data_IF_146725867024
#
_entry.id   IF_146725867024
#
_cell.length_a   1.000
_cell.length_b   1.000
_cell.length_c   1.000
_cell.angle_alpha   90.00
_cell.angle_beta   90.00
_cell.angle_gamma   90.00
#
_symmetry.space_group_name_H-M   'P 1'
#
loop_
_entity.id
_entity.type
_entity.pdbx_description
1 polymer ?
#
# COMPACT_ATOMS: atom_id res chain seq x y z
N UNK A 1 -51.31 -8.98 -79.60
CA UNK A 1 -51.10 -9.03 -78.21
C UNK A 1 -50.54 -8.43 -77.52
N UNK A 2 -50.94 -8.00 -76.64
CA UNK A 2 -51.17 -6.82 -75.60
C UNK A 2 -51.17 -7.08 -74.55
N UNK A 3 -50.24 -7.05 -73.28
CA UNK A 3 -50.69 -7.74 -71.97
C UNK A 3 -51.57 -6.93 -70.95
N UNK A 4 -52.47 -7.16 -70.20
CA UNK A 4 -53.64 -6.77 -69.83
C UNK A 4 -52.89 -6.48 -68.08
N UNK A 5 -54.11 -5.32 -67.98
CA UNK A 5 -53.80 -4.85 -66.79
C UNK A 5 -53.56 -5.45 -65.46
N UNK A 6 -52.94 -5.29 -64.85
CA UNK A 6 -52.39 -5.78 -63.08
C UNK A 6 -53.19 -4.70 -62.57
N UNK A 7 -54.51 -5.37 -62.37
CA UNK A 7 -55.53 -4.90 -60.97
C UNK A 7 -54.69 -4.60 -59.85
N UNK A 8 -55.01 -2.96 -59.49
CA UNK A 8 -54.93 -2.87 -58.05
C UNK A 8 -55.35 -3.38 -56.93
N UNK A 9 -54.42 -3.67 -55.75
CA UNK A 9 -54.66 -4.50 -54.81
C UNK A 9 -55.52 -3.68 -53.52
N UNK A 10 -56.47 -3.97 -53.37
CA UNK A 10 -57.24 -3.52 -52.65
C UNK A 10 -56.59 -2.83 -51.14
N UNK A 11 -56.94 -1.76 -50.91
CA UNK A 11 -56.42 -1.30 -49.43
C UNK A 11 -57.08 -0.78 -48.62
N UNK A 12 -56.85 -2.28 -47.88
CA UNK A 12 -57.49 -2.68 -46.65
C UNK A 12 -57.57 -1.42 -45.46
N UNK A 13 -58.95 -0.05 -45.38
CA UNK A 13 -58.55 0.85 -44.91
C UNK A 13 -59.25 -0.07 -43.97
N UNK A 14 -58.27 0.44 -42.04
CA UNK A 14 -58.90 -0.32 -41.08
C UNK A 14 -59.47 0.84 -40.43
N UNK A 15 -61.20 0.54 -40.27
CA UNK A 15 -61.70 1.01 -39.35
C UNK A 15 -61.63 1.29 -38.21
N UNK A 16 -61.17 2.54 -37.73
CA UNK A 16 -60.71 3.07 -36.67
C UNK A 16 -61.81 3.18 -35.36
N UNK A 17 -62.84 3.37 -36.16
CA UNK A 17 -63.89 3.14 -34.79
C UNK A 17 -64.25 2.27 -34.55
N UNK A 18 -64.24 0.91 -34.97
CA UNK A 18 -64.79 -0.29 -34.89
C UNK A 18 -63.98 -0.49 -33.17
N UNK A 19 -65.21 -1.04 -32.58
CA UNK A 19 -65.22 -1.42 -30.95
C UNK A 19 -63.26 -2.55 -31.01
N UNK A 20 -63.64 -3.54 -31.54
CA UNK A 20 -62.72 -4.70 -31.81
C UNK A 20 -61.32 -4.21 -32.56
N UNK A 21 -61.40 -3.41 -33.34
CA UNK A 21 -60.00 -2.96 -33.23
C UNK A 21 -59.41 -2.57 -32.29
N UNK A 22 -59.86 -0.87 -31.58
CA UNK A 22 -59.81 -0.15 -30.68
C UNK A 22 -59.44 -1.10 -29.47
N UNK A 23 -60.02 -2.63 -29.09
CA UNK A 23 -59.92 -3.48 -27.81
C UNK A 23 -58.33 -4.01 -28.23
N UNK A 24 -58.13 -4.28 -29.80
CA UNK A 24 -56.99 -4.50 -29.87
C UNK A 24 -56.03 -4.04 -30.19
N UNK A 25 -56.03 -2.47 -30.27
CA UNK A 25 -54.64 -1.65 -30.05
C UNK A 25 -54.62 -1.59 -28.82
N UNK A 26 -55.34 -1.63 -28.03
CA UNK A 26 -55.30 -1.41 -26.62
C UNK A 26 -54.74 -2.73 -25.25
N UNK A 27 -54.58 -3.90 -25.86
CA UNK A 27 -54.27 -5.00 -25.52
C UNK A 27 -52.92 -5.04 -26.28
N UNK A 28 -52.67 -4.81 -27.60
CA UNK A 28 -51.26 -4.88 -27.72
C UNK A 28 -50.32 -3.75 -27.14
N UNK A 29 -51.27 -2.31 -27.01
CA UNK A 29 -50.30 -1.64 -26.70
C UNK A 29 -49.64 -1.92 -24.95
N UNK A 30 -50.95 -2.34 -24.69
CA UNK A 30 -50.36 -2.97 -22.84
C UNK A 30 -49.49 -3.66 -22.61
N UNK A 31 -49.71 -4.74 -23.91
CA UNK A 31 -48.58 -5.81 -23.45
C UNK A 31 -46.97 -5.31 -24.10
N UNK A 32 -46.66 -4.04 -25.14
CA UNK A 32 -45.47 -3.68 -24.98
C UNK A 32 -45.09 -2.86 -24.11
N UNK A 33 -45.74 -1.98 -23.37
CA UNK A 33 -45.99 -1.19 -22.16
C UNK A 33 -45.14 -1.89 -21.22
N UNK A 34 -45.44 -3.36 -20.79
CA UNK A 34 -45.59 -4.28 -19.65
C UNK A 34 -44.38 -5.08 -20.18
N UNK A 35 -43.81 -4.98 -21.51
CA UNK A 35 -42.64 -5.14 -22.23
C UNK A 35 -41.22 -4.62 -21.76
N UNK A 36 -41.40 -3.29 -21.97
CA UNK A 36 -40.60 -2.20 -22.05
C UNK A 36 -40.44 -1.97 -20.78
N UNK A 37 -41.32 -1.91 -19.79
CA UNK A 37 -41.70 -1.98 -17.65
C UNK A 37 -40.19 -2.93 -17.53
N UNK A 38 -40.62 -4.11 -18.09
CA UNK A 38 -39.84 -5.28 -17.10
C UNK A 38 -38.45 -5.42 -17.68
N UNK A 39 -37.76 -4.55 -18.91
CA UNK A 39 -37.11 -4.57 -19.40
C UNK A 39 -35.89 -3.36 -18.38
N UNK A 40 -36.75 -2.67 -18.20
CA UNK A 40 -36.02 -1.34 -17.47
C UNK A 40 -35.89 -1.59 -16.13
N UNK A 41 -36.78 -2.39 -15.62
CA UNK A 41 -36.46 -2.89 -14.04
C UNK A 41 -35.16 -4.33 -14.18
N UNK A 42 -35.15 -4.79 -14.92
CA UNK A 42 -34.18 -5.55 -14.95
C UNK A 42 -32.68 -5.05 -15.64
N UNK A 43 -32.80 -3.84 -16.09
CA UNK A 43 -31.39 -3.08 -15.89
C UNK A 43 -31.50 -2.37 -14.88
N UNK A 44 -32.27 -1.64 -14.20
CA UNK A 44 -31.81 -0.83 -13.06
C UNK A 44 -31.23 -2.15 -11.64
N UNK A 45 -32.13 -3.25 -12.12
CA UNK A 45 -31.20 -4.13 -10.81
C UNK A 45 -30.32 -4.65 -11.20
N UNK A 46 -29.73 -4.62 -12.71
CA UNK A 46 -28.30 -5.16 -13.04
C UNK A 46 -27.35 -4.40 -12.50
N UNK A 47 -27.52 -2.72 -12.48
CA UNK A 47 -26.83 -1.49 -12.33
C UNK A 47 -26.64 -1.56 -10.85
N UNK A 48 -27.72 -1.64 -10.22
CA UNK A 48 -28.08 -1.86 -8.42
C UNK A 48 -26.95 -2.88 -8.11
N UNK A 49 -26.74 -4.58 -8.66
CA UNK A 49 -25.73 -5.12 -7.98
C UNK A 49 -24.45 -5.05 -9.05
N UNK A 50 -24.26 -4.62 -10.22
CA UNK A 50 -22.92 -3.86 -10.93
C UNK A 50 -22.77 -3.03 -9.49
N UNK A 51 -23.34 -1.96 -8.54
CA UNK A 51 -22.92 -0.81 -7.90
C UNK A 51 -22.47 -1.83 -6.36
N UNK A 52 -23.42 -2.67 -6.10
CA UNK A 52 -23.23 -3.46 -4.70
C UNK A 52 -21.90 -4.10 -4.92
N UNK A 53 -22.00 -4.84 -6.20
CA UNK A 53 -20.03 -5.79 -6.02
C UNK A 53 -18.94 -4.43 -6.39
N UNK A 54 -19.17 -3.69 -7.33
CA UNK A 54 -17.78 -2.37 -7.27
C UNK A 54 -17.90 -2.21 -5.79
N UNK A 55 -19.07 -1.49 -5.09
CA UNK A 55 -18.82 -1.10 -3.76
C UNK A 55 -18.36 -2.45 -2.51
N UNK A 56 -18.93 -3.77 -2.85
CA UNK A 56 -18.36 -4.96 -1.81
C UNK A 56 -16.84 -5.13 -2.13
N UNK A 57 -16.08 -4.71 -3.71
CA UNK A 57 -14.48 -4.56 -4.37
C UNK A 57 -14.37 -4.08 -3.89
N UNK A 58 -14.37 -2.58 -3.61
CA UNK A 58 -13.99 -1.11 -2.64
C UNK A 58 -13.94 -1.39 -1.52
N UNK A 59 -15.05 -1.58 -0.49
CA UNK A 59 -14.98 -1.23 0.72
C UNK A 59 -14.51 -2.85 1.57
N UNK A 60 -14.53 -3.97 0.70
CA UNK A 60 -13.38 -4.82 1.65
C UNK A 60 -12.03 -4.84 1.89
N UNK A 61 -11.34 -3.70 2.19
CA UNK A 61 -10.36 -3.46 2.78
C UNK A 61 -9.86 -5.03 3.55
N UNK A 62 -10.91 -5.26 4.13
CA UNK A 62 -10.39 -6.31 5.10
C UNK A 62 -10.19 -7.61 4.40
N UNK A 63 -9.87 -7.88 3.42
CA UNK A 63 -9.55 -9.19 2.27
C UNK A 63 -8.74 -9.11 1.72
N UNK A 64 -7.76 -8.35 1.74
CA UNK A 64 -6.82 -8.00 0.05
C UNK A 64 -5.39 -8.82 0.81
N UNK A 65 -5.65 -9.59 1.60
CA UNK A 65 -4.26 -10.75 1.58
C UNK A 65 -5.07 -12.21 0.88
N UNK A 66 -6.07 -12.59 0.33
CA UNK A 66 -6.31 -13.23 -0.18
C UNK A 66 -7.11 -13.36 -1.72
N UNK A 67 -6.01 -12.70 -2.57
CA UNK A 67 -5.93 -13.44 -3.83
C UNK A 67 -6.92 -13.30 -5.33
N UNK A 68 -7.81 -12.78 -4.92
CA UNK A 68 -9.06 -12.72 -6.03
C UNK A 68 -8.86 -11.54 -6.94
N UNK A 69 -8.53 -10.92 -6.67
CA UNK A 69 -8.81 -9.68 -7.94
C UNK A 69 -7.23 -8.91 -8.54
N UNK A 70 -7.03 -10.24 -9.51
CA UNK A 70 -5.62 -9.05 -9.55
C UNK A 70 -5.85 -8.72 -11.10
N UNK A 71 -7.03 -8.04 -11.05
CA UNK A 71 -7.34 -7.02 -12.88
C UNK A 71 -7.15 -5.91 -12.91
N UNK A 72 -6.30 -5.38 -13.66
CA UNK A 72 -6.24 -4.41 -14.07
C UNK A 72 -5.94 -2.93 -13.47
N UNK A 73 -4.73 -2.35 -13.54
CA UNK A 73 -4.26 -1.01 -12.63
C UNK A 73 -3.68 -1.62 -11.27
N UNK A 74 -2.48 -1.24 -11.27
CA UNK A 74 -1.80 -0.71 -9.88
C UNK A 74 -2.32 0.23 -9.35
N UNK A 75 -3.86 -0.20 -8.99
CA UNK A 75 -4.41 0.88 -7.66
C UNK A 75 -3.57 -0.07 -6.30
N UNK A 76 -2.87 0.45 -5.93
CA UNK A 76 -1.51 0.26 -5.14
C UNK A 76 -3.07 0.95 -3.72
N UNK A 77 -3.85 0.50 -3.62
CA UNK A 77 -4.19 1.26 -1.80
C UNK A 77 -3.38 1.59 -1.05
N UNK A 78 -3.50 2.95 -0.90
CA UNK A 78 -2.92 3.56 0.05
C UNK A 78 -2.68 2.75 1.40
N UNK A 79 -2.29 2.02 1.65
CA UNK A 79 -2.33 1.34 3.15
C UNK A 79 -1.12 2.54 3.94
N UNK A 80 -1.75 3.38 4.30
CA UNK A 80 -0.97 4.80 4.96
C UNK A 80 -1.89 4.87 5.99
N UNK A 81 -2.01 4.13 7.12
CA UNK A 81 -2.66 4.84 8.24
C UNK A 81 -1.78 6.31 9.06
N UNK A 82 -2.84 7.49 9.18
CA UNK A 82 -2.14 8.01 9.43
C UNK A 82 -3.11 8.00 11.37
N UNK A 83 -2.09 7.49 12.25
CA UNK A 83 -2.59 7.27 13.51
C UNK A 83 -2.42 8.50 14.21
N UNK A 84 -3.94 9.56 14.44
CA UNK A 84 -3.79 10.41 15.10
C UNK A 84 -3.82 10.13 16.61
N UNK A 85 -3.23 11.54 17.51
CA UNK A 85 -3.00 11.37 18.65
C UNK A 85 -4.29 11.60 19.46
N UNK A 86 -4.48 10.11 19.70
CA UNK A 86 -5.29 10.21 21.12
C UNK A 86 -5.60 8.45 21.70
N UNK A 87 -4.86 7.67 21.73
CA UNK A 87 -4.68 6.02 22.80
C UNK A 87 -3.70 6.20 23.78
N UNK A 88 -4.27 6.88 24.78
CA UNK A 88 -3.72 6.37 26.25
C UNK A 88 -1.89 6.15 26.99
N UNK A 89 -1.44 7.12 27.04
CA UNK A 89 -0.64 6.79 28.48
C UNK A 89 -0.05 5.45 28.11
N UNK A 90 0.62 4.73 27.00
CA UNK A 90 1.51 4.09 26.72
C UNK A 90 2.43 4.80 25.24
N UNK A 91 3.28 4.83 25.17
CA UNK A 91 4.51 5.56 24.61
C UNK A 91 4.44 3.92 23.64
N UNK A 92 4.61 4.29 22.25
CA UNK A 92 4.61 2.83 21.51
C UNK A 92 5.81 1.62 21.95
N UNK A 93 5.64 1.05 22.35
CA UNK A 93 6.91 0.21 22.36
C UNK A 93 7.17 -0.15 23.90
N UNK A 94 5.81 0.72 25.04
CA UNK A 94 5.75 0.44 26.37
C UNK A 94 5.55 -1.34 27.16
N UNK A 95 5.26 -1.90 26.12
CA UNK A 95 4.62 -3.32 26.56
C UNK A 95 5.41 -4.24 25.85
N UNK A 96 6.23 -5.08 26.43
CA UNK A 96 6.82 -5.84 25.99
C UNK A 96 5.79 -7.03 25.01
N UNK A 97 6.70 -7.29 23.62
CA UNK A 97 5.42 -8.87 23.16
C UNK A 97 6.14 -9.74 24.24
N UNK A 98 4.87 -10.58 23.83
CA UNK A 98 4.88 -11.61 25.08
C UNK A 98 5.65 -13.23 24.09
N UNK A 99 5.57 -12.86 22.85
CA UNK A 99 6.55 -13.88 22.27
C UNK A 99 8.11 -13.73 21.89
N UNK A 100 8.75 -14.50 22.44
CA UNK A 100 10.10 -14.11 22.60
C UNK A 100 11.07 -15.62 21.34
N UNK A 101 11.22 -15.79 20.58
CA UNK A 101 11.10 -14.60 19.50
C UNK A 101 10.05 -13.85 18.91
N UNK A 102 9.53 -12.69 18.85
CA UNK A 102 8.41 -12.19 18.39
C UNK A 102 8.52 -12.57 16.95
N UNK A 103 7.48 -13.59 16.48
CA UNK A 103 6.97 -13.86 14.80
C UNK A 103 5.65 -13.29 14.24
N UNK A 104 5.17 -12.40 15.17
CA UNK A 104 4.18 -10.95 13.99
C UNK A 104 4.94 -10.34 13.62
N UNK A 105 4.81 -10.41 12.84
CA UNK A 105 6.03 -9.37 11.83
C UNK A 105 5.01 -7.86 10.97
N UNK A 106 4.20 -7.82 11.37
CA UNK A 106 3.20 -7.10 10.99
C UNK A 106 3.45 -5.66 11.67
N UNK A 107 3.20 -4.94 10.44
CA UNK A 107 3.41 -3.30 10.81
C UNK A 107 2.72 -2.75 12.20
N UNK A 108 1.42 -2.96 12.27
CA UNK A 108 0.73 -2.62 13.17
C UNK A 108 1.44 -2.91 15.04
N UNK A 109 1.81 -4.22 14.78
CA UNK A 109 2.50 -5.34 16.11
C UNK A 109 3.84 -4.64 16.20
N UNK A 110 4.40 -4.13 14.94
CA UNK A 110 5.64 -3.20 14.77
C UNK A 110 5.51 -2.23 15.96
N UNK A 111 4.63 -1.65 15.38
CA UNK A 111 4.13 0.23 16.15
C UNK A 111 4.16 -0.01 17.76
N UNK A 112 2.98 -1.01 17.98
CA UNK A 112 2.58 -1.12 19.42
C UNK A 112 3.63 -1.83 20.12
N UNK A 113 4.69 -2.80 19.89
CA UNK A 113 5.45 -3.32 20.81
C UNK A 113 6.65 -3.32 20.14
N UNK A 114 7.44 -2.67 19.06
CA UNK A 114 9.02 -2.98 18.92
C UNK A 114 9.41 -1.92 18.27
N UNK A 115 8.61 -0.74 18.51
CA UNK A 115 9.27 1.12 18.39
C UNK A 115 10.32 1.43 19.59
N UNK A 116 10.48 0.85 20.75
CA UNK A 116 11.19 1.18 21.81
C UNK A 116 12.44 0.22 21.57
N UNK A 117 13.81 0.61 22.27
CA UNK A 117 15.07 0.12 22.31
C UNK A 117 14.25 -1.32 23.84
N UNK A 118 13.53 -1.31 24.45
CA UNK A 118 13.08 -2.26 25.27
C UNK A 118 12.78 -3.26 24.33
N UNK A 119 12.46 -3.46 23.42
CA UNK A 119 12.34 -5.49 22.97
C UNK A 119 12.54 -4.76 21.25
N UNK A 120 13.84 -4.29 20.64
CA UNK A 120 14.49 -3.97 19.59
C UNK A 120 13.64 -5.68 18.22
N UNK A 121 13.35 -5.43 17.39
CA UNK A 121 13.39 -6.45 16.04
C UNK A 121 14.15 -7.55 16.24
N UNK A 122 14.16 -9.04 16.27
CA UNK A 122 15.09 -9.23 16.46
C UNK A 122 15.98 -9.45 14.92
N UNK A 123 17.37 -9.40 15.18
CA UNK A 123 18.66 -9.82 13.83
C UNK A 123 18.05 -10.40 13.08
N UNK A 124 18.18 -9.91 11.82
CA UNK A 124 18.41 -10.95 10.71
C UNK A 124 18.25 -11.98 10.97
N UNK A 125 19.80 -11.86 10.89
CA UNK A 125 20.81 -13.47 11.06
C UNK A 125 19.69 -14.52 12.23
N UNK A 126 19.08 -13.95 13.33
CA UNK A 126 18.61 -15.02 13.95
C UNK A 126 17.25 -15.56 13.84
N UNK A 127 17.09 -15.02 12.33
CA UNK A 127 15.39 -15.04 12.08
C UNK A 127 15.59 -16.33 10.04
N UNK A 128 16.84 -15.78 9.69
CA UNK A 128 16.91 -15.51 8.54
C UNK A 128 17.19 -17.50 8.29
N UNK A 129 17.32 -18.45 9.31
CA UNK A 129 17.55 -19.73 8.78
C UNK A 129 16.35 -20.55 8.91
N UNK A 130 14.81 -19.85 8.85
CA UNK A 130 13.93 -20.75 8.77
C UNK A 130 13.13 -20.23 7.76
N UNK A 131 13.23 -19.17 7.40
CA UNK A 131 12.12 -18.74 6.14
C UNK A 131 11.96 -18.15 5.35
N UNK A 132 12.42 -18.68 3.70
CA UNK A 132 12.52 -17.80 2.60
C UNK A 132 11.85 -16.52 1.99
N UNK A 133 10.41 -16.37 3.33
CA UNK A 133 9.88 -15.30 2.96
C UNK A 133 10.10 -14.68 4.58
N UNK A 134 10.92 -14.39 5.13
CA UNK A 134 11.15 -13.30 6.18
C UNK A 134 10.89 -11.77 5.46
N UNK A 135 10.13 -11.46 6.76
CA UNK A 135 9.75 -9.77 6.84
C UNK A 135 10.33 -9.08 8.29
N UNK A 136 10.99 -8.03 7.37
CA UNK A 136 11.79 -7.28 8.25
C UNK A 136 10.66 -6.09 8.83
N UNK A 137 10.25 -5.60 9.78
CA UNK A 137 9.83 -4.03 10.66
C UNK A 137 10.63 -3.10 10.17
N UNK A 138 11.06 -2.06 9.48
CA UNK A 138 11.51 -1.10 8.97
C UNK A 138 11.10 0.25 9.84
N UNK A 139 11.84 0.89 10.86
CA UNK A 139 11.32 2.03 11.21
C UNK A 139 12.32 3.37 10.61
N UNK A 140 11.66 4.51 10.10
CA UNK A 140 12.17 5.19 9.03
C UNK A 140 11.80 6.76 9.54
N UNK A 141 12.59 7.39 10.65
CA UNK A 141 12.37 8.59 11.06
C UNK A 141 12.46 9.67 9.88
N UNK A 142 11.61 10.78 9.96
CA UNK A 142 11.81 11.95 8.66
C UNK A 142 10.74 13.41 9.20
N UNK A 143 11.00 14.18 8.36
CA UNK A 143 10.34 15.08 8.36
C UNK A 143 8.61 14.81 8.41
N UNK A 144 8.24 15.47 8.77
CA UNK A 144 6.23 15.40 8.56
C UNK A 144 6.15 15.70 7.22
N UNK A 145 6.61 16.57 6.70
CA UNK A 145 6.82 17.10 5.16
C UNK A 145 7.22 15.63 4.19
N UNK A 146 7.88 15.34 4.41
CA UNK A 146 8.64 13.98 4.08
C UNK A 146 7.95 12.90 3.97
N UNK A 147 7.10 12.24 4.98
CA UNK A 147 6.73 11.40 5.13
C UNK A 147 5.26 12.14 4.24
N UNK A 148 4.54 12.94 4.49
CA UNK A 148 3.15 13.30 3.56
C UNK A 148 3.52 13.17 2.11
N UNK A 149 5.13 13.67 1.76
CA UNK A 149 5.40 13.25 0.64
C UNK A 149 5.48 12.06 0.19
N UNK A 150 5.97 11.02 0.86
CA UNK A 150 5.92 9.77 0.76
C UNK A 150 4.76 8.98 0.36
N UNK A 151 3.81 9.64 1.38
CA UNK A 151 2.56 9.26 1.15
C UNK A 151 1.70 9.74 -0.58
N UNK A 152 1.85 10.53 -0.50
CA UNK A 152 1.45 10.64 -2.02
C UNK A 152 2.03 10.82 -3.16
N UNK A 153 2.90 9.88 -3.12
CA UNK A 153 4.42 9.29 -4.21
C UNK A 153 4.40 8.01 -3.57
N UNK A 154 5.97 7.67 -3.29
CA UNK A 154 6.59 6.76 -3.19
C UNK A 154 7.77 6.66 -2.40
N UNK A 155 8.22 5.90 -1.56
CA UNK A 155 9.38 6.02 -1.58
C UNK A 155 10.62 6.19 -2.16
N UNK A 156 11.03 8.08 -2.07
CA UNK A 156 12.14 8.72 -2.83
C UNK A 156 13.57 7.91 -2.17
N UNK A 157 14.69 6.63 -3.01
CA UNK A 157 15.51 6.08 -2.76
C UNK A 157 16.62 7.39 -2.38
N UNK A 158 17.30 8.03 -1.46
CA UNK A 158 18.40 8.56 -1.10
C UNK A 158 19.53 8.01 -2.31
N UNK A 159 20.15 9.36 -2.58
CA UNK A 159 21.25 9.13 -3.72
C UNK A 159 22.70 8.81 -3.18
N UNK A 160 22.75 9.07 -1.98
CA UNK A 160 23.91 9.01 -0.97
C UNK A 160 23.51 8.49 0.36
N UNK A 161 24.32 7.61 0.69
CA UNK A 161 24.21 6.95 2.39
C UNK A 161 25.24 5.98 2.56
N UNK A 162 25.38 6.03 3.57
CA UNK A 162 26.35 5.24 4.24
C UNK A 162 26.26 3.53 3.66
N UNK A 163 25.13 3.30 3.32
CA UNK A 163 24.84 2.06 2.93
C UNK A 163 24.89 2.03 1.33
N UNK A 164 25.13 2.78 0.67
CA UNK A 164 24.49 3.49 -0.86
C UNK A 164 23.63 3.67 -1.03
N UNK A 165 23.29 3.74 -2.19
CA UNK A 165 21.61 4.17 -2.71
C UNK A 165 20.42 3.79 -1.69
N UNK A 166 19.66 3.95 -1.99
CA UNK A 166 18.42 3.31 -1.66
C UNK A 166 17.72 3.85 -0.53
N UNK A 167 16.43 2.93 0.33
CA UNK A 167 15.87 3.66 1.36
C UNK A 167 15.82 3.03 2.77
N UNK A 168 16.43 3.76 3.60
CA UNK A 168 17.26 3.42 4.88
C UNK A 168 16.01 3.41 5.94
N UNK A 169 16.22 2.06 6.48
CA UNK A 169 15.61 1.54 7.70
C UNK A 169 16.68 1.27 9.16
N UNK A 170 15.66 1.54 10.07
CA UNK A 170 16.37 0.79 11.49
C UNK A 170 15.67 -0.30 12.34
N UNK A 171 15.86 -0.88 13.10
CA UNK A 171 15.12 -1.70 13.65
C UNK A 171 14.53 -1.80 14.90
N UNK A 172 14.99 -0.15 15.33
CA UNK A 172 14.30 0.13 16.05
C UNK A 172 13.81 2.21 16.34
N UNK A 173 12.80 2.73 16.49
CA UNK A 173 13.10 4.08 16.52
C UNK A 173 13.42 4.84 17.09
N UNK A 174 14.05 4.07 18.17
CA UNK A 174 14.51 4.86 19.15
C UNK A 174 16.19 5.53 18.40
N UNK A 175 16.21 4.54 17.24
CA UNK A 175 17.96 4.85 17.11
C UNK A 175 17.62 5.73 16.02
N UNK A 176 16.62 6.13 15.14
CA UNK A 176 16.36 6.90 14.34
C UNK A 176 15.76 8.18 14.68
N UNK A 177 15.41 8.60 16.02
CA UNK A 177 15.55 9.90 16.44
C UNK A 177 16.29 11.03 16.68
N UNK A 178 17.47 10.05 16.76
CA UNK A 178 18.93 10.71 16.86
C UNK A 178 18.99 11.30 15.35
N UNK A 179 18.65 11.17 14.35
CA UNK A 179 19.25 11.50 13.33
C UNK A 179 18.32 12.73 12.49
N UNK A 180 16.79 12.63 13.12
CA UNK A 180 15.97 13.94 12.86
C UNK A 180 15.98 14.98 14.23
N UNK A 181 17.02 14.99 14.89
CA UNK A 181 16.91 15.85 16.20
C UNK A 181 16.61 17.63 16.47
N UNK A 182 15.70 18.32 15.27
CA UNK A 182 15.64 18.96 14.69
C UNK A 182 14.29 19.68 14.41
N UNK A 183 14.06 18.65 13.29
CA UNK A 183 13.17 18.21 12.10
C UNK A 183 11.62 17.27 12.33
N UNK A 184 12.70 16.46 13.05
CA UNK A 184 11.80 15.19 13.21
C UNK A 184 10.27 15.49 13.82
N UNK A 185 9.12 15.05 13.15
CA UNK A 185 7.94 15.12 13.38
C UNK A 185 7.00 13.65 12.86
N UNK A 186 7.59 12.47 11.94
CA UNK A 186 6.80 11.51 11.36
C UNK A 186 7.92 10.33 11.74
N UNK A 187 7.31 9.32 12.09
CA UNK A 187 7.72 8.25 11.69
C UNK A 187 7.36 7.10 10.60
N UNK A 188 7.39 6.52 9.93
CA UNK A 188 7.17 5.54 9.10
C UNK A 188 8.07 3.81 9.37
N UNK A 189 6.89 3.56 9.12
CA UNK A 189 6.84 1.56 9.55
C UNK A 189 6.70 1.09 8.63
N UNK A 190 7.33 0.04 8.24
CA UNK A 190 7.65 -0.46 6.97
C UNK A 190 7.75 -2.15 7.27
N UNK A 191 6.38 -2.74 6.41
CA UNK A 191 7.07 -4.64 6.01
C UNK A 191 7.71 -4.68 5.08
N UNK A 192 8.83 -4.79 4.86
CA UNK A 192 10.03 -5.43 3.77
C UNK A 192 10.36 -6.86 4.09
N UNK A 193 10.08 -7.44 3.00
CA UNK A 193 10.37 -8.79 2.24
C UNK A 193 12.29 -8.47 1.99
N UNK A 194 12.86 -9.54 2.73
CA UNK A 194 14.21 -9.06 2.81
C UNK A 194 14.48 -10.66 2.48
N UNK A 195 15.34 -10.89 0.81
CA UNK A 195 15.45 -12.03 0.35
C UNK A 195 17.01 -12.18 0.02
N UNK A 196 17.64 -11.27 -0.49
CA UNK A 196 19.27 -11.68 -0.56
C UNK A 196 20.34 -9.71 0.05
N UNK A 197 20.55 -10.51 0.72
CA UNK A 197 21.15 -9.62 2.09
C UNK A 197 22.90 -10.02 2.00
N UNK A 198 23.40 -8.60 1.56
CA UNK A 198 25.12 -8.00 2.26
C UNK A 198 25.15 -7.81 3.81
N UNK A 199 25.38 -8.67 4.32
CA UNK A 199 25.49 -8.55 5.93
C UNK A 199 26.83 -7.86 6.32
N UNK A 200 27.26 -6.92 6.87
CA UNK A 200 28.30 -7.00 7.24
C UNK A 200 28.56 -6.08 8.80
N UNK A 201 29.40 -6.23 9.43
CA UNK A 201 29.54 -5.07 10.54
C UNK A 201 29.97 -3.79 10.67
N UNK A 202 29.65 -3.04 11.59
CA UNK A 202 29.89 -1.43 11.09
C UNK A 202 31.62 -1.60 11.32
N UNK A 203 32.34 -2.01 12.18
CA UNK A 203 33.48 -2.02 12.74
C UNK A 203 34.57 -2.47 11.39
N UNK A 204 34.04 -3.09 10.05
CA UNK A 204 34.52 -3.43 8.95
C UNK A 204 34.72 -3.07 8.45
N UNK A 205 33.85 -1.99 7.99
CA UNK A 205 33.67 -0.56 6.85
C UNK A 205 34.32 0.29 7.03
N UNK A 206 35.28 0.33 7.91
CA UNK A 206 36.70 1.31 7.91
C UNK A 206 37.89 0.81 8.36
N UNK A 207 38.03 -1.01 8.14
CA UNK A 207 38.89 -1.67 8.18
C UNK A 207 39.63 -1.77 6.68
N UNK A 208 40.48 -0.94 6.30
CA UNK A 208 41.02 -1.33 5.19
C UNK A 208 41.99 -2.95 5.70
N UNK A 209 41.08 -3.62 4.56
CA UNK A 209 42.42 -5.17 4.57
C UNK A 209 43.42 -5.22 4.48
N UNK A 210 44.02 -5.83 5.07
CA UNK A 210 45.72 -5.96 5.33
C UNK A 210 46.20 -6.11 3.70
N UNK A 211 45.11 -7.11 2.91
CA UNK A 211 45.85 -7.86 1.83
C UNK A 211 45.28 -6.82 0.37
N UNK A 212 46.10 -7.19 -0.53
CA UNK A 212 45.89 -5.66 -2.03
C UNK A 212 45.29 -6.34 -2.63
N UNK A 213 44.68 -7.47 -2.29
CA UNK A 213 43.10 -8.30 -3.26
C UNK A 213 41.79 -8.20 -2.83
N UNK A 214 41.34 -7.33 -2.09
CA UNK A 214 40.62 -6.92 -1.48
C UNK A 214 40.42 -5.24 -1.39
N UNK A 215 40.46 -4.96 -2.58
CA UNK A 215 40.61 -3.91 -2.55
C UNK A 215 39.74 -3.06 -3.30
N UNK A 216 38.38 -3.31 -2.95
CA UNK A 216 37.62 -2.26 -2.97
C UNK A 216 37.36 -2.19 -1.54
N UNK A 217 37.63 -0.62 -0.92
CA UNK A 217 37.20 -0.64 0.57
C UNK A 217 35.59 -1.18 1.16
N UNK A 218 35.42 -1.85 1.69
CA UNK A 218 33.78 -2.00 1.88
C UNK A 218 33.46 -1.19 2.06
N UNK A 219 33.58 0.17 2.12
CA UNK A 219 33.42 1.36 2.05
C UNK A 219 32.66 1.43 0.87
N UNK A 220 33.93 1.46 0.08
CA UNK A 220 33.51 1.71 -1.61
C UNK A 220 32.92 0.86 -2.25
N UNK A 221 32.80 -0.41 -2.08
CA UNK A 221 32.22 -1.42 -2.70
C UNK A 221 30.42 -0.97 -2.65
N UNK A 222 30.36 -0.66 -0.72
CA UNK A 222 28.68 -0.16 0.11
C UNK A 222 28.50 1.10 -0.81
N UNK A 223 29.33 1.74 -0.95
CA UNK A 223 28.84 3.39 -0.90
C UNK A 223 28.38 3.77 -2.42
N UNK A 224 28.59 3.09 -3.16
CA UNK A 224 28.57 2.89 -5.27
C UNK A 224 27.62 1.83 -5.29
N UNK A 225 26.56 1.47 -4.25
CA UNK A 225 25.55 0.46 -4.26
C UNK A 225 26.47 -0.72 -5.57
N UNK A 226 27.68 -0.92 -5.19
CA UNK A 226 27.98 -2.16 -6.15
C UNK A 226 26.86 -3.87 -5.66
N UNK A 227 26.76 -3.82 -4.37
CA UNK A 227 25.88 -4.89 -3.78
C UNK A 227 24.33 -4.97 -4.66
N UNK A 228 24.11 -4.18 -5.40
CA UNK A 228 22.76 -3.77 -6.31
C UNK A 228 23.25 -5.13 -6.96
N UNK A 229 24.04 -5.96 -7.46
CA UNK A 229 24.17 -6.59 -8.63
C UNK A 229 23.39 -7.83 -7.77
N UNK A 230 24.01 -8.41 -6.94
CA UNK A 230 23.22 -10.00 -6.13
C UNK A 230 22.62 -9.48 -5.01
N UNK A 231 22.29 -8.68 -4.54
CA UNK A 231 21.52 -8.39 -2.79
C UNK A 231 20.50 -7.29 -3.22
N UNK A 232 19.30 -7.43 -3.01
CA UNK A 232 18.17 -6.73 -2.54
C UNK A 232 18.36 -5.52 -1.22
N UNK A 233 19.21 -5.98 -0.70
CA UNK A 233 19.08 -5.28 1.05
C UNK A 233 20.78 -5.52 1.45
N UNK A 234 21.20 -4.18 1.94
CA UNK A 234 22.18 -4.56 2.25
C UNK A 234 22.06 -3.80 4.20
N UNK A 235 22.95 -4.83 4.61
CA UNK A 235 22.37 -4.88 6.10
C UNK A 235 23.71 -4.84 7.49
N UNK A 236 23.82 -3.65 7.66
CA UNK A 236 24.73 -3.17 8.52
C UNK A 236 24.78 -3.82 9.91
N UNK A 237 25.30 -4.61 10.77
CA UNK A 237 25.29 -4.85 12.01
C UNK A 237 25.60 -3.99 13.20
N UNK A 238 25.34 -3.81 13.92
CA UNK A 238 26.36 -3.04 15.04
C UNK A 238 26.59 -4.09 16.48
N UNK A 239 27.65 -3.59 17.19
CA UNK A 239 28.00 -3.97 18.38
C UNK A 239 26.98 -4.05 18.88
N UNK A 240 26.17 -2.96 19.76
CA UNK A 240 24.77 -2.63 20.37
C UNK A 240 23.56 -2.84 19.15
N UNK A 241 23.37 -4.02 20.21
CA UNK A 241 22.20 -4.67 19.57
C UNK A 241 20.56 -4.00 18.97
N UNK A 242 20.72 -2.45 19.15
CA UNK A 242 19.39 -1.69 18.59
C UNK A 242 19.66 -1.33 17.52
N UNK A 243 21.11 -0.66 17.18
CA UNK A 243 21.56 -0.02 16.10
C UNK A 243 21.58 -0.52 14.77
N UNK A 244 21.46 -1.26 14.95
CA UNK A 244 21.19 -2.24 12.66
C UNK A 244 20.49 -1.25 12.39
N UNK A 245 21.12 -1.15 10.78
CA UNK A 245 20.60 -0.26 9.66
C UNK A 245 20.61 -1.39 8.49
N UNK A 246 19.61 -1.08 8.04
CA UNK A 246 19.41 -1.68 6.16
C UNK A 246 19.30 -0.74 5.75
N UNK A 247 19.41 -0.73 4.11
CA UNK A 247 19.30 -0.19 3.16
C UNK A 247 18.64 -0.95 1.84
N UNK A 248 17.36 -0.60 1.49
CA UNK A 248 16.72 -1.43 0.71
C UNK A 248 16.69 -0.84 -0.72
N UNK A 249 17.25 -1.89 -2.00
CA UNK A 249 17.16 -0.91 -3.43
C UNK A 249 16.39 -0.53 -4.16
N UNK A 250 14.97 -1.11 -4.00
CA UNK A 250 13.76 -0.66 -4.63
C UNK A 250 12.61 -0.79 -3.76
N UNK A 251 12.16 0.00 -3.33
CA UNK A 251 11.12 0.34 -1.91
C UNK A 251 9.73 -0.12 -2.81
N UNK A 252 9.91 -0.05 -3.83
CA UNK A 252 8.54 0.29 -4.48
C UNK A 252 8.12 -1.43 -4.96
N UNK A 253 9.38 -2.39 -4.53
CA UNK A 253 8.92 -4.20 -4.97
C UNK A 253 8.93 -4.55 -3.33
N UNK A 254 9.86 -4.28 -2.48
CA UNK A 254 10.49 -4.49 -0.97
C UNK A 254 9.44 -3.30 -0.07
N UNK A 255 8.48 -3.38 -0.57
CA UNK A 255 7.60 -2.66 0.48
C UNK A 255 6.11 -3.07 0.68
N UNK A 256 5.86 -4.56 1.36
CA UNK A 256 4.81 -4.53 1.59
C UNK A 256 3.25 -3.72 2.28
N UNK A 257 3.50 -3.04 3.26
CA UNK A 257 2.71 -2.28 3.64
C UNK A 257 3.57 -1.37 4.69
N UNK A 258 3.05 0.07 4.88
CA UNK A 258 3.59 0.65 5.71
C UNK A 258 2.61 1.61 6.53
N UNK A 259 2.98 1.98 7.77
CA UNK A 259 2.17 3.10 8.64
C UNK A 259 3.02 3.94 8.89
N UNK A 260 2.12 5.52 8.70
CA UNK A 260 3.41 7.00 9.10
C UNK A 260 2.32 7.08 10.29
N UNK A 261 3.33 7.58 11.21
CA UNK A 261 2.83 7.78 12.62
C UNK A 261 3.70 9.87 12.66
N UNK A 262 2.44 10.57 12.88
CA UNK A 262 2.96 11.74 13.04
C UNK A 262 2.81 12.51 14.27
N UNK A 263 3.85 12.79 14.76
CA UNK A 263 4.16 14.04 16.32
C UNK A 263 3.22 15.25 15.95
N UNK A 264 2.26 14.95 16.51
CA UNK A 264 1.34 16.56 16.53
C UNK A 264 1.77 16.92 17.29
N UNK A 265 2.45 17.34 18.58
CA UNK A 265 2.69 18.47 18.96
C UNK A 265 3.82 18.89 18.50
N UNK A 266 4.62 18.22 17.59
CA UNK A 266 5.64 18.85 16.83
C UNK A 266 5.35 19.42 15.14
N UNK A 267 4.30 19.41 14.92
CA UNK A 267 3.51 19.76 13.04
C UNK A 267 2.77 20.59 13.80
N UNK A 268 2.23 21.95 13.33
CA UNK A 268 0.85 22.51 13.60
C UNK A 268 0.26 22.37 11.93
N UNK A 269 1.15 21.65 11.23
CA UNK A 269 0.77 21.53 9.82
C UNK A 269 -0.30 19.88 9.73
N UNK A 270 -0.16 19.35 10.50
CA UNK A 270 -1.00 18.32 10.87
C UNK A 270 -2.38 18.79 10.43
N UNK A 271 -2.98 20.12 10.87
CA UNK A 271 -4.43 20.43 10.97
C UNK A 271 -4.30 20.70 9.31
N UNK A 272 -3.07 21.95 9.21
CA UNK A 272 -2.86 22.28 7.43
C UNK A 272 -3.36 21.74 6.54
N UNK A 273 -2.96 20.02 6.64
CA UNK A 273 -2.69 19.05 5.81
C UNK A 273 -3.97 18.38 6.08
N UNK A 274 -5.10 18.58 6.61
CA UNK A 274 -6.48 17.53 6.53
C UNK A 274 -6.09 16.51 7.61
N UNK A 275 -4.90 16.41 7.86
CA UNK A 275 -3.99 14.90 8.28
C UNK A 275 -4.38 14.76 9.87
N UNK A 276 -5.57 15.48 10.41
CA UNK A 276 -6.43 15.62 12.06
C UNK A 276 -7.49 14.97 11.38
N UNK A 277 -7.80 14.41 10.69
CA UNK A 277 -9.47 13.93 10.61
C UNK A 277 -9.11 12.09 10.05
N UNK A 278 -9.19 11.35 10.57
CA UNK A 278 -8.82 9.70 9.97
C UNK A 278 -9.11 9.50 8.57
N UNK A 279 -7.89 9.54 7.80
CA UNK A 279 -7.98 9.59 6.41
C UNK A 279 -8.82 8.15 6.02
N UNK A 280 -10.18 8.37 6.50
CA UNK A 280 -11.19 7.34 6.01
C UNK A 280 -10.64 6.73 4.59
N UNK A 281 -10.40 5.63 4.20
CA UNK A 281 -9.61 4.66 3.18
C UNK A 281 -10.39 4.73 1.94
N UNK A 282 -11.50 5.12 2.09
CA UNK A 282 -12.66 5.80 1.01
C UNK A 282 -12.31 7.19 0.22
N UNK A 283 -11.97 7.78 0.85
CA UNK A 283 -11.46 9.47 0.32
C UNK A 283 -9.95 9.04 -0.95
N UNK A 284 -10.31 8.71 -2.40
CA UNK A 284 -9.36 8.71 -3.08
C UNK A 284 -8.94 10.50 -3.34
N UNK A 285 -7.88 10.67 -3.01
CA UNK A 285 -7.57 11.91 -3.58
C UNK A 285 -6.90 12.10 -4.90
N UNK A 286 -7.59 12.76 -5.89
CA UNK A 286 -6.87 12.94 -6.74
C UNK A 286 -5.89 13.66 -6.93
N UNK A 287 -4.74 13.28 -6.89
CA UNK A 287 -3.48 14.54 -7.26
C UNK A 287 -3.45 15.15 -8.79
#
# INVERSE_FOLDING_TARGET
MLPGDVSLNSTNIIDINDPLTIASILDWTSSVTATLMGIFVLRFLALMLLCCFYAMCHTNSRRDNSGCCQFFGTFKALHGFIVEDNQRKYVFGDRPCTNDPCRNRHSSNGEAFHGKNYQPQVRWAAFSTRDPKAICIGFHTTTSEAAVSTVLSEFIASKRGLLGKGVYFARSIADTIGKTQHEGGACIIAEIPIRQIFEFDKKTIYQVGKDAHRAMNLRNFVQISAWHEDYDTCYMSYEQENKDEYCIENPVKQTISWVVVIDKLKNLKVVRYDLDTEVDSTKCYRI
#
